data_IF_548047870331
#
_entry.id   IF_548047870331
#
_cell.length_a   1.000
_cell.length_b   1.000
_cell.length_c   1.000
_cell.angle_alpha   90.00
_cell.angle_beta   90.00
_cell.angle_gamma   90.00
#
_symmetry.space_group_name_H-M   'P 1'
#
loop_
_entity.id
_entity.type
_entity.pdbx_description
1 polymer ?
#
# COMPACT_ATOMS: atom_id res chain seq x y z
N UNK A 1 51.71 -16.64 -63.93
CA UNK A 1 50.51 -15.31 -63.95
C UNK A 1 50.05 -14.82 -62.72
N UNK A 2 50.62 -13.88 -62.34
CA UNK A 2 50.65 -12.54 -62.29
C UNK A 2 49.80 -12.51 -61.06
N UNK A 3 50.32 -12.05 -59.72
CA UNK A 3 50.14 -10.77 -59.43
C UNK A 3 49.20 -9.96 -58.57
N UNK A 4 48.89 -9.22 -57.74
CA UNK A 4 49.74 -8.68 -56.63
C UNK A 4 48.78 -8.31 -55.17
N UNK A 5 49.95 -8.00 -54.75
CA UNK A 5 50.37 -6.54 -53.51
C UNK A 5 49.17 -6.03 -52.78
N UNK A 6 49.32 -6.03 -51.76
CA UNK A 6 50.06 -5.16 -50.91
C UNK A 6 48.87 -4.35 -49.59
N UNK A 7 48.98 -4.64 -48.48
CA UNK A 7 49.86 -3.90 -47.45
C UNK A 7 48.85 -3.82 -46.28
N UNK A 8 49.61 -4.13 -45.28
CA UNK A 8 50.17 -3.34 -44.29
C UNK A 8 49.77 -2.17 -42.67
N UNK A 9 49.63 -3.17 -41.87
CA UNK A 9 49.93 -2.50 -40.75
C UNK A 9 48.80 -2.44 -40.00
N UNK A 10 48.99 -3.09 -38.52
CA UNK A 10 49.65 -3.21 -37.37
C UNK A 10 49.11 -2.15 -36.92
N UNK A 11 48.41 -3.18 -35.72
CA UNK A 11 48.64 -1.83 -34.36
C UNK A 11 47.88 -2.64 -33.51
N UNK A 12 48.64 -3.67 -32.37
CA UNK A 12 48.83 -3.73 -30.66
C UNK A 12 47.86 -3.51 -29.84
N UNK A 13 47.11 -2.92 -29.15
CA UNK A 13 47.15 -2.23 -27.99
C UNK A 13 46.00 -2.79 -27.00
N UNK A 14 46.01 -3.46 -25.70
CA UNK A 14 45.56 -3.45 -24.46
C UNK A 14 44.72 -4.19 -23.87
N UNK A 15 44.76 -5.16 -23.33
CA UNK A 15 43.89 -5.97 -22.19
C UNK A 15 43.72 -4.35 -21.49
N UNK A 16 42.15 -4.42 -20.83
CA UNK A 16 41.85 -3.26 -19.92
C UNK A 16 40.71 -4.13 -19.54
N UNK A 17 41.25 -4.64 -18.36
CA UNK A 17 39.99 -5.14 -17.52
C UNK A 17 39.28 -4.56 -16.36
N UNK A 18 38.52 -3.26 -16.41
CA UNK A 18 38.51 -2.58 -15.96
C UNK A 18 37.10 -3.14 -14.92
N UNK A 19 37.30 -3.83 -13.64
CA UNK A 19 36.47 -4.04 -13.10
C UNK A 19 35.67 -3.38 -12.31
N UNK A 20 34.50 -2.64 -13.03
CA UNK A 20 33.62 -1.78 -12.56
C UNK A 20 32.81 -2.97 -11.19
N UNK A 21 33.58 -1.99 -9.75
CA UNK A 21 33.45 -2.35 -8.76
C UNK A 21 31.87 -1.82 -8.63
N UNK A 22 30.55 -2.47 -8.39
CA UNK A 22 29.92 -2.52 -7.66
C UNK A 22 29.43 -1.42 -6.79
N UNK A 23 29.50 -0.20 -6.43
CA UNK A 23 29.32 0.62 -6.00
C UNK A 23 27.83 0.46 -5.16
N UNK A 24 27.55 -0.30 -4.19
CA UNK A 24 26.40 -0.45 -3.18
C UNK A 24 26.10 0.84 -2.80
N UNK A 25 25.43 1.83 -4.15
CA UNK A 25 24.52 3.09 -3.53
C UNK A 25 23.64 3.11 -2.17
N UNK A 26 24.15 4.11 -1.69
CA UNK A 26 22.86 3.83 -0.81
C UNK A 26 21.51 4.27 -1.16
N UNK A 27 20.61 3.84 -0.81
CA UNK A 27 19.12 4.22 -1.53
C UNK A 27 18.94 5.34 -1.57
N UNK A 28 18.22 5.85 -2.60
CA UNK A 28 18.11 6.84 -3.50
C UNK A 28 17.36 7.52 -1.93
N UNK A 29 17.61 8.64 -2.04
CA UNK A 29 16.46 9.70 -0.75
C UNK A 29 15.78 10.38 -1.86
N UNK A 30 14.48 10.07 -2.08
CA UNK A 30 13.19 11.16 -2.39
C UNK A 30 12.42 11.93 -1.91
N UNK A 31 12.97 13.03 -2.34
CA UNK A 31 12.35 14.54 -1.30
C UNK A 31 11.02 14.53 -1.80
N UNK A 32 9.69 14.49 -0.67
CA UNK A 32 8.64 14.75 -1.20
C UNK A 32 8.31 15.74 -2.31
N UNK A 33 9.45 16.82 -1.97
CA UNK A 33 8.64 18.69 -2.93
C UNK A 33 8.85 17.56 -4.50
N UNK A 34 9.32 16.94 -4.52
CA UNK A 34 9.17 16.86 -5.99
C UNK A 34 8.20 15.70 -6.47
N UNK A 35 7.37 15.51 -6.00
CA UNK A 35 5.96 15.30 -5.73
C UNK A 35 4.85 16.68 -7.31
N UNK A 36 3.60 15.97 -7.65
CA UNK A 36 2.62 16.63 -7.79
C UNK A 36 2.38 17.38 -6.63
N UNK A 37 1.96 19.24 -7.05
CA UNK A 37 1.58 19.73 -5.51
C UNK A 37 0.28 19.34 -4.69
N UNK A 38 0.15 19.61 -3.41
CA UNK A 38 -0.84 19.28 -2.50
C UNK A 38 -2.18 19.46 -3.39
N UNK A 39 -2.84 18.48 -3.19
CA UNK A 39 -4.49 19.15 -3.10
C UNK A 39 -5.22 19.67 -2.09
N UNK A 40 -5.96 20.67 -2.30
CA UNK A 40 -6.54 21.50 -1.59
C UNK A 40 -7.61 20.29 -0.46
N UNK A 41 -8.04 20.62 0.68
CA UNK A 41 -8.89 20.12 1.70
C UNK A 41 -10.48 19.90 1.07
N UNK A 42 -10.67 18.55 1.58
CA UNK A 42 -12.07 18.18 1.02
C UNK A 42 -13.54 18.25 1.33
N UNK A 43 -14.38 17.90 0.91
CA UNK A 43 -15.58 18.89 1.37
C UNK A 43 -16.15 19.05 2.97
N UNK A 44 -15.72 17.83 3.61
CA UNK A 44 -16.63 17.59 4.68
C UNK A 44 -15.34 17.76 6.17
N UNK A 45 -15.81 18.93 6.76
CA UNK A 45 -14.90 19.19 7.55
C UNK A 45 -14.47 18.60 9.21
N UNK A 46 -15.79 17.69 9.10
CA UNK A 46 -16.15 16.73 10.32
C UNK A 46 -15.30 15.71 10.10
N UNK A 47 -14.63 14.96 9.35
CA UNK A 47 -13.72 14.39 8.98
C UNK A 47 -12.08 14.72 8.70
N UNK A 48 -11.28 14.48 9.48
CA UNK A 48 -9.80 14.92 9.80
C UNK A 48 -8.93 14.87 8.64
N UNK A 49 -9.24 13.70 8.24
CA UNK A 49 -8.15 13.80 6.72
C UNK A 49 -8.55 14.80 5.16
N UNK A 50 -10.14 14.87 5.62
CA UNK A 50 -10.86 16.27 4.01
C UNK A 50 -9.96 17.65 5.01
N UNK A 51 -9.81 17.59 6.17
CA UNK A 51 -9.31 18.91 6.29
C UNK A 51 -7.44 19.24 5.94
N UNK A 52 -7.05 18.22 5.52
CA UNK A 52 -5.63 18.31 5.55
C UNK A 52 -5.50 18.09 3.53
N UNK A 53 -4.14 18.83 3.78
CA UNK A 53 -3.77 18.72 2.44
C UNK A 53 -3.09 17.51 1.99
N UNK A 54 -3.63 16.99 0.97
CA UNK A 54 -2.87 15.72 0.35
C UNK A 54 -1.80 15.45 -1.17
N UNK A 55 -1.07 15.02 -1.01
CA UNK A 55 -0.24 14.77 -2.33
C UNK A 55 0.34 13.59 -2.43
N UNK A 56 0.39 12.81 -3.80
CA UNK A 56 0.77 11.63 -4.33
C UNK A 56 2.20 11.71 -4.63
N UNK A 57 2.97 11.05 -3.20
CA UNK A 57 4.68 11.44 -3.69
C UNK A 57 5.32 10.18 -4.92
N UNK A 58 4.39 9.34 -4.78
CA UNK A 58 4.73 8.25 -5.97
C UNK A 58 4.34 7.02 -5.39
N UNK A 59 4.99 5.77 -6.70
CA UNK A 59 5.02 4.81 -6.93
C UNK A 59 6.11 3.93 -6.65
N UNK A 60 6.71 2.86 -5.62
CA UNK A 60 7.81 2.85 -5.64
C UNK A 60 8.01 0.52 -5.51
N UNK A 61 8.96 0.29 -6.49
CA UNK A 61 9.50 -1.08 -6.40
C UNK A 61 9.86 -1.63 -4.63
N UNK A 62 10.59 -0.82 -3.84
CA UNK A 62 11.28 -1.25 -2.91
C UNK A 62 10.74 -0.47 -1.61
N UNK A 63 10.61 -1.63 -0.77
CA UNK A 63 9.78 -1.06 0.30
C UNK A 63 10.61 -0.45 1.44
N UNK A 64 11.68 -0.35 0.88
CA UNK A 64 12.84 0.64 1.77
C UNK A 64 13.20 1.82 1.38
N UNK A 65 12.36 1.97 -0.08
CA UNK A 65 12.42 3.83 -0.16
C UNK A 65 12.71 4.57 0.97
N UNK A 66 13.45 5.79 0.97
CA UNK A 66 13.50 6.57 1.72
C UNK A 66 12.78 7.69 1.36
N UNK A 67 12.09 8.18 2.51
CA UNK A 67 11.11 9.48 1.85
C UNK A 67 11.76 10.68 2.69
N UNK A 68 11.75 11.72 2.18
CA UNK A 68 11.77 13.19 3.27
C UNK A 68 10.20 13.93 2.90
N UNK A 69 9.86 14.66 4.06
CA UNK A 69 10.71 14.54 5.49
C UNK A 69 10.09 12.76 5.68
N UNK A 70 10.62 11.96 7.01
CA UNK A 70 10.65 11.00 7.04
C UNK A 70 9.62 11.33 8.42
N UNK A 71 8.19 10.62 8.33
CA UNK A 71 7.21 10.66 8.77
C UNK A 71 6.42 8.84 8.87
N UNK A 72 5.92 9.05 10.18
CA UNK A 72 5.05 7.38 10.39
C UNK A 72 4.19 7.36 8.98
N UNK A 73 3.74 6.14 8.89
CA UNK A 73 3.02 5.79 7.67
C UNK A 73 2.42 5.06 8.33
N UNK A 74 0.37 4.99 7.67
CA UNK A 74 -0.76 3.94 8.14
C UNK A 74 -0.55 3.51 6.81
N UNK A 75 -0.50 2.11 6.18
CA UNK A 75 -0.57 1.04 5.20
C UNK A 75 -1.93 0.66 5.27
N UNK A 76 -2.30 0.65 4.00
CA UNK A 76 -3.81 -0.03 3.72
C UNK A 76 -3.53 -1.25 2.50
N UNK A 77 -3.75 -2.01 3.06
CA UNK A 77 -4.22 -3.43 2.58
C UNK A 77 -5.21 -4.22 2.39
N UNK A 78 -5.27 -4.67 1.31
CA UNK A 78 -6.87 -5.92 1.56
C UNK A 78 -6.91 -6.72 -0.11
N UNK A 79 -7.55 -7.65 -0.06
CA UNK A 79 -7.52 -8.38 -1.54
C UNK A 79 -8.17 -7.48 -2.41
N UNK A 80 -8.08 -7.71 -3.72
CA UNK A 80 -7.96 -7.11 -5.11
C UNK A 80 -9.49 -6.94 -5.27
N UNK A 81 -10.20 -5.83 -5.49
CA UNK A 81 -11.43 -5.58 -5.82
C UNK A 81 -12.36 -5.36 -4.22
N UNK A 82 -11.56 -5.52 -2.80
CA UNK A 82 -12.20 -5.23 -1.53
C UNK A 82 -13.00 -3.89 -1.62
N UNK A 83 -12.29 -2.79 -2.27
CA UNK A 83 -12.42 -1.21 -2.49
C UNK A 83 -11.68 -0.45 -1.55
N UNK A 84 -10.23 -0.86 -1.62
CA UNK A 84 -9.49 0.20 -1.28
C UNK A 84 -9.14 1.48 -2.04
N UNK A 85 -9.14 1.44 -2.75
CA UNK A 85 -9.28 2.86 -3.62
C UNK A 85 -10.26 3.59 -3.52
N UNK A 86 -11.17 3.17 -3.20
CA UNK A 86 -12.25 4.01 -3.30
C UNK A 86 -12.50 4.39 -2.06
N UNK A 87 -12.43 3.50 -0.83
CA UNK A 87 -12.01 3.74 0.57
C UNK A 87 -10.90 5.37 0.84
N UNK A 88 -9.75 4.27 0.02
CA UNK A 88 -9.19 6.22 0.08
C UNK A 88 -9.14 7.04 -0.40
N UNK A 89 -10.14 6.82 -1.34
CA UNK A 89 -10.51 8.53 -2.02
C UNK A 89 -11.54 8.78 -1.45
N UNK A 90 -12.51 8.55 -0.97
CA UNK A 90 -13.73 9.18 0.18
C UNK A 90 -12.76 9.13 1.12
N UNK A 91 -11.98 8.38 2.42
CA UNK A 91 -10.94 8.75 3.02
C UNK A 91 -10.85 10.17 3.43
N UNK A 92 -9.94 10.37 2.06
CA UNK A 92 -9.11 11.51 1.60
C UNK A 92 -10.17 13.03 1.69
N UNK A 93 -11.49 12.71 0.65
CA UNK A 93 -12.44 13.32 0.09
C UNK A 93 -11.91 14.04 -1.38
N UNK A 94 -10.99 13.11 -2.21
CA UNK A 94 -10.56 13.62 -3.45
C UNK A 94 -11.01 12.14 -4.44
N UNK A 95 -11.88 12.45 -4.94
CA UNK A 95 -11.79 11.78 -6.33
C UNK A 95 -11.08 11.35 -7.12
N UNK A 96 -10.61 10.36 -7.06
CA UNK A 96 -9.51 9.81 -8.34
C UNK A 96 -8.20 9.82 -8.26
N UNK A 97 -8.30 10.32 -6.63
CA UNK A 97 -6.30 10.24 -6.53
C UNK A 97 -5.59 9.04 -5.99
N UNK A 98 -6.18 7.85 -5.68
CA UNK A 98 -5.79 6.65 -5.72
C UNK A 98 -6.94 6.17 -7.04
N UNK A 99 -5.99 5.76 -7.75
CA UNK A 99 -6.65 5.06 -9.16
C UNK A 99 -7.44 3.49 -8.77
N UNK A 100 -8.75 3.67 -9.36
CA UNK A 100 -9.23 2.23 -9.05
C UNK A 100 -8.96 1.72 -10.61
N UNK A 101 -8.41 0.32 -10.19
CA UNK A 101 -7.69 -0.33 -11.62
C UNK A 101 -8.53 -1.29 -11.87
N UNK A 102 -9.42 -1.40 -12.42
CA UNK A 102 -10.31 -2.42 -13.36
C UNK A 102 -9.92 -3.80 -13.62
N UNK A 103 -7.83 -3.74 -13.87
CA UNK A 103 -7.43 -5.27 -14.35
C UNK A 103 -6.74 -5.16 -13.18
N UNK A 104 -6.93 -6.96 -12.66
CA UNK A 104 -5.90 -7.45 -11.44
C UNK A 104 -4.87 -7.61 -11.93
N UNK A 105 -3.70 -7.22 -10.72
CA UNK A 105 -2.30 -8.10 -10.94
C UNK A 105 -1.35 -6.96 -11.83
N UNK A 106 -1.37 -5.62 -12.13
CA UNK A 106 -0.15 -4.44 -12.81
C UNK A 106 0.10 -4.19 -11.62
N UNK A 107 -0.15 -3.97 -10.27
CA UNK A 107 0.87 -3.11 -9.47
C UNK A 107 1.14 -4.22 -8.56
N UNK A 108 2.46 -4.43 -8.29
CA UNK A 108 3.86 -4.91 -7.62
C UNK A 108 4.30 -3.61 -6.72
N UNK A 109 3.61 -2.43 -6.76
CA UNK A 109 4.64 -0.76 -6.17
C UNK A 109 4.01 -0.10 -4.92
N UNK A 110 4.11 0.07 -4.15
CA UNK A 110 3.50 0.40 -2.74
C UNK A 110 3.66 2.07 -3.45
N UNK A 111 2.19 3.01 -2.56
CA UNK A 111 1.84 4.24 -3.59
C UNK A 111 1.90 4.79 -2.27
N UNK A 112 2.73 6.21 -2.29
CA UNK A 112 2.99 6.57 -1.05
C UNK A 112 2.02 8.02 -1.37
N UNK A 113 1.03 8.76 -0.02
CA UNK A 113 0.33 9.94 -0.48
C UNK A 113 0.85 10.64 0.91
N UNK A 114 1.29 11.83 0.86
CA UNK A 114 1.81 12.48 2.13
C UNK A 114 0.63 13.52 2.28
N UNK A 115 0.33 13.55 3.93
CA UNK A 115 0.08 14.13 4.30
C UNK A 115 0.73 15.16 5.42
N UNK A 116 0.49 16.59 6.17
CA UNK A 116 1.20 17.50 6.70
C UNK A 116 2.18 16.02 7.76
N UNK A 117 1.83 15.70 8.45
CA UNK A 117 2.02 14.88 9.78
C UNK A 117 2.36 13.52 9.39
N UNK A 118 2.08 12.50 8.11
CA UNK A 118 2.38 10.86 8.18
C UNK A 118 2.00 11.05 6.68
N UNK A 119 2.00 9.37 6.51
CA UNK A 119 2.18 9.31 4.96
C UNK A 119 1.04 8.16 5.17
N UNK A 120 -0.17 7.87 4.23
CA UNK A 120 -1.09 7.04 3.62
C UNK A 120 -0.12 6.04 2.62
N UNK A 121 -0.14 4.77 2.64
CA UNK A 121 0.94 4.11 2.05
C UNK A 121 -0.66 2.76 1.45
N UNK A 122 -0.63 2.86 -0.06
CA UNK A 122 -1.64 1.79 -0.48
C UNK A 122 -0.73 0.64 -1.04
N UNK A 123 -0.87 -0.13 -0.52
CA UNK A 123 -0.01 -1.55 -0.68
C UNK A 123 -0.92 -2.00 -2.29
N UNK A 124 -0.15 -2.83 -2.78
CA UNK A 124 -0.63 -3.78 -3.78
C UNK A 124 -2.05 -4.82 -3.43
N UNK A 125 -2.78 -5.09 -3.38
CA UNK A 125 -4.05 -5.81 -3.50
C UNK A 125 -3.35 -7.03 -3.64
N UNK A 126 -3.92 -8.58 -2.67
CA UNK A 126 -3.91 -9.49 -2.75
C UNK A 126 -4.74 -10.33 -3.47
N UNK A 127 -4.74 -11.84 -3.46
CA UNK A 127 -5.73 -12.61 -3.84
C UNK A 127 -5.77 -12.79 -5.40
N UNK A 128 -4.87 -12.34 -6.31
CA UNK A 128 -4.87 -12.48 -7.49
C UNK A 128 -5.00 -13.86 -8.13
N UNK A 129 -6.36 -14.47 -8.55
CA UNK A 129 -6.40 -16.12 -8.82
C UNK A 129 -6.13 -16.38 -10.54
N UNK A 130 -5.66 -15.14 -10.96
CA UNK A 130 -4.92 -15.35 -12.67
C UNK A 130 -3.46 -14.99 -12.42
N UNK A 131 -2.81 -14.69 -11.76
CA UNK A 131 -1.34 -14.33 -11.55
C UNK A 131 -0.46 -15.82 -11.55
N UNK A 132 0.71 -15.54 -11.93
CA UNK A 132 1.70 -17.16 -12.06
C UNK A 132 2.56 -16.43 -10.86
N UNK A 133 2.41 -18.45 -10.16
CA UNK A 133 3.47 -18.19 -8.97
C UNK A 133 4.66 -17.29 -8.80
N UNK A 134 5.59 -17.01 -9.38
CA UNK A 134 6.29 -16.15 -9.70
C UNK A 134 5.92 -14.76 -9.21
N UNK A 135 4.97 -13.94 -9.80
CA UNK A 135 4.34 -12.92 -9.30
C UNK A 135 3.55 -12.49 -7.76
N UNK A 136 3.03 -14.10 -7.51
CA UNK A 136 2.82 -13.91 -5.97
C UNK A 136 3.67 -14.25 -5.20
N UNK A 137 4.73 -14.97 -5.79
CA UNK A 137 5.84 -15.16 -4.67
C UNK A 137 6.68 -13.55 -4.77
N UNK A 138 6.98 -12.73 -5.62
CA UNK A 138 7.17 -11.15 -5.49
C UNK A 138 6.41 -10.72 -5.03
N UNK A 139 4.96 -10.71 -4.70
CA UNK A 139 3.85 -10.06 -3.87
C UNK A 139 3.97 -10.19 -2.60
N UNK A 140 4.24 -11.24 -2.15
CA UNK A 140 4.40 -12.01 -1.06
C UNK A 140 5.93 -11.50 -0.29
N UNK A 141 7.10 -11.33 -0.86
CA UNK A 141 8.23 -10.46 -0.38
C UNK A 141 7.94 -9.21 0.02
N UNK A 142 7.75 -8.34 -1.61
CA UNK A 142 7.06 -7.36 -1.35
C UNK A 142 6.48 -6.66 0.13
N UNK A 143 5.20 -7.21 0.33
CA UNK A 143 4.75 -7.11 1.35
C UNK A 143 5.13 -7.65 2.69
N UNK A 144 5.90 -8.55 3.11
CA UNK A 144 6.68 -9.18 4.23
C UNK A 144 8.04 -8.15 4.52
N UNK A 145 8.72 -7.77 3.30
CA UNK A 145 9.58 -6.83 3.60
C UNK A 145 9.25 -5.62 4.09
N UNK A 146 8.16 -5.25 3.23
CA UNK A 146 7.94 -3.89 3.88
C UNK A 146 7.17 -4.04 5.40
N UNK A 147 6.30 -4.62 5.81
CA UNK A 147 5.77 -5.14 7.36
C UNK A 147 6.60 -5.26 8.20
N UNK A 148 7.69 -5.97 7.90
CA UNK A 148 8.90 -6.15 9.11
C UNK A 148 9.78 -5.29 9.22
N UNK A 149 10.46 -4.65 7.99
CA UNK A 149 11.51 -3.53 8.33
C UNK A 149 11.33 -2.37 8.04
N UNK A 150 9.73 -1.68 7.60
CA UNK A 150 9.44 -0.82 7.28
C UNK A 150 9.14 0.09 9.33
N UNK A 151 10.86 0.94 9.32
CA UNK A 151 10.62 1.60 11.19
C UNK A 151 9.48 2.15 10.98
N UNK A 152 8.94 3.07 10.08
CA UNK A 152 8.58 4.10 9.64
C UNK A 152 6.94 3.97 9.97
N UNK A 153 6.56 2.54 10.04
CA UNK A 153 5.37 1.95 9.69
C UNK A 153 4.32 1.81 11.11
N UNK A 154 3.44 2.78 11.57
CA UNK A 154 3.00 3.58 12.83
C UNK A 154 1.76 1.77 12.85
N UNK A 155 0.99 1.87 12.07
CA UNK A 155 -0.71 0.84 11.66
C UNK A 155 -0.14 0.36 10.12
N UNK A 156 -1.79 -0.46 10.09
CA UNK A 156 -1.74 -1.31 9.25
C UNK A 156 -3.80 -1.27 8.84
N UNK A 157 -4.04 -0.93 8.63
CA UNK A 157 -5.70 -1.26 7.77
C UNK A 157 -5.64 -1.90 6.84
N UNK A 158 -6.07 -2.91 7.42
CA UNK A 158 -6.42 -4.44 6.94
C UNK A 158 -8.02 -4.46 6.56
N UNK A 159 -8.27 -4.09 5.21
CA UNK A 159 -9.90 -4.57 4.62
C UNK A 159 -10.13 -5.72 3.72
N UNK A 160 -11.27 -6.41 4.55
CA UNK A 160 -12.35 -7.14 4.41
C UNK A 160 -13.37 -6.74 3.88
N UNK A 161 -13.53 -7.94 2.66
CA UNK A 161 -15.42 -7.46 2.48
C UNK A 161 -16.40 -8.20 2.81
N UNK A 162 -17.29 -7.23 3.88
CA UNK A 162 -18.42 -7.72 4.65
C UNK A 162 -18.67 -9.21 4.08
N UNK A 163 -19.12 -8.89 3.12
CA UNK A 163 -20.08 -9.58 2.23
C UNK A 163 -19.78 -11.03 1.77
N UNK A 164 -18.38 -11.50 2.48
CA UNK A 164 -17.71 -12.50 2.05
C UNK A 164 -17.17 -13.46 3.43
N UNK A 165 -17.20 -14.68 3.32
CA UNK A 165 -16.06 -15.66 4.81
C UNK A 165 -14.94 -14.80 4.10
N UNK A 166 -14.06 -15.09 5.24
CA UNK A 166 -12.28 -15.07 5.23
C UNK A 166 -11.85 -16.20 3.90
N UNK A 167 -11.49 -15.67 3.21
CA UNK A 167 -10.46 -16.46 2.05
C UNK A 167 -9.44 -17.11 2.40
N UNK A 168 -8.85 -18.09 2.14
CA UNK A 168 -7.38 -18.49 1.62
C UNK A 168 -6.46 -17.93 2.19
N UNK A 169 -6.26 -16.88 1.09
CA UNK A 169 -5.88 -15.80 1.05
C UNK A 169 -5.94 -14.66 1.86
N UNK A 170 -6.54 -14.53 2.68
CA UNK A 170 -7.30 -13.64 3.98
C UNK A 170 -6.35 -14.57 5.00
N UNK A 171 -6.59 -15.38 5.37
CA UNK A 171 -5.98 -15.98 6.29
C UNK A 171 -4.27 -16.23 6.73
N UNK A 172 -3.97 -16.35 5.04
CA UNK A 172 -2.35 -16.02 4.60
C UNK A 172 -1.55 -14.58 5.03
N UNK A 173 -2.57 -13.59 4.83
CA UNK A 173 -2.62 -12.53 4.92
C UNK A 173 -2.71 -11.78 6.69
N UNK A 174 -3.36 -12.76 7.25
CA UNK A 174 -4.18 -12.48 9.04
C UNK A 174 -2.36 -13.23 9.40
N UNK A 175 -1.92 -14.04 8.88
CA UNK A 175 -0.82 -14.66 9.84
C UNK A 175 0.51 -13.71 9.71
N UNK A 176 0.91 -13.04 8.64
CA UNK A 176 1.83 -12.47 8.14
C UNK A 176 1.42 -10.68 8.69
N UNK A 177 0.19 -10.13 8.98
CA UNK A 177 -0.09 -9.23 9.99
C UNK A 177 0.17 -9.58 11.13
N UNK A 178 0.00 -10.74 11.76
CA UNK A 178 0.14 -11.11 12.82
C UNK A 178 1.86 -11.20 13.62
N UNK A 179 2.15 -12.22 12.22
CA UNK A 179 4.13 -12.02 12.69
C UNK A 179 4.68 -10.73 12.58
N UNK A 180 4.29 -9.77 11.72
CA UNK A 180 4.68 -8.33 11.87
C UNK A 180 5.06 -7.68 13.02
N UNK A 181 4.28 -7.56 13.95
CA UNK A 181 3.86 -7.64 15.43
C UNK A 181 3.20 -5.90 15.13
N UNK A 182 2.74 -5.60 13.77
CA UNK A 182 2.06 -4.05 13.44
C UNK A 182 0.68 -3.98 14.78
N UNK A 183 0.54 -2.71 14.87
CA UNK A 183 -1.18 -2.15 15.04
C UNK A 183 -1.81 -2.64 13.68
N UNK A 184 -2.63 -3.29 14.05
CA UNK A 184 -3.62 -3.84 12.85
C UNK A 184 -5.15 -3.44 13.28
N UNK A 185 -5.74 -3.08 12.62
CA UNK A 185 -7.05 -2.18 12.45
C UNK A 185 -8.03 -3.36 11.48
N UNK A 186 -8.87 -3.97 11.44
CA UNK A 186 -9.40 -4.42 10.39
C UNK A 186 -10.81 -3.74 10.02
N UNK A 187 -10.72 -3.51 8.48
CA UNK A 187 -12.07 -2.40 8.12
C UNK A 187 -12.71 -3.32 7.68
N UNK A 188 -13.91 -3.87 7.67
CA UNK A 188 -15.16 -4.68 6.84
C UNK A 188 -15.61 -3.53 6.34
N UNK A 189 -14.90 -3.56 4.77
CA UNK A 189 -16.22 -2.89 4.00
C UNK A 189 -17.19 -3.45 3.15
N UNK A 190 -17.84 -2.30 2.27
CA UNK A 190 -19.13 -2.26 1.54
C UNK A 190 -20.15 -2.88 2.55
N UNK A 191 -20.74 -2.42 3.81
CA UNK A 191 -21.33 -2.20 4.47
C UNK A 191 -22.68 -1.99 3.90
N UNK A 192 -22.53 -0.95 3.25
CA UNK A 192 -24.11 -0.86 1.89
C UNK A 192 -24.44 -1.94 1.25
N UNK A 193 -23.91 -2.67 1.15
CA UNK A 193 -24.54 -4.22 0.51
C UNK A 193 -25.66 -5.33 1.62
N UNK A 194 -25.74 -4.91 2.63
CA UNK A 194 -25.88 -5.58 3.69
C UNK A 194 -27.18 -4.76 4.33
N UNK A 195 -28.62 -5.32 5.04
CA UNK A 195 -29.53 -4.75 5.66
C UNK A 195 -29.01 -4.77 7.06
N UNK A 196 -29.16 -3.63 7.45
CA UNK A 196 -29.29 -2.78 9.13
C UNK A 196 -28.86 -4.22 10.28
N UNK A 197 -30.28 -5.23 10.07
CA UNK A 197 -29.89 -6.41 10.67
C UNK A 197 -29.09 -7.42 10.75
N UNK A 198 -28.53 -7.40 9.65
CA UNK A 198 -27.51 -8.51 9.43
C UNK A 198 -26.22 -8.06 9.49
N UNK A 199 -25.76 -6.56 9.60
CA UNK A 199 -24.54 -6.47 10.16
C UNK A 199 -23.81 -6.76 11.05
N UNK A 200 -24.68 -6.67 12.48
CA UNK A 200 -24.00 -7.10 13.51
C UNK A 200 -23.62 -8.84 13.67
N UNK A 201 -24.67 -9.55 13.14
CA UNK A 201 -24.69 -11.31 13.13
C UNK A 201 -23.01 -10.84 12.06
N UNK A 202 -23.20 -10.38 11.06
CA UNK A 202 -22.02 -10.64 9.92
C UNK A 202 -20.44 -10.47 10.40
N UNK A 203 -20.21 -9.17 11.49
CA UNK A 203 -19.64 -8.80 12.31
C UNK A 203 -19.07 -9.89 12.97
N UNK A 204 -20.05 -10.12 14.30
CA UNK A 204 -19.53 -11.06 15.08
C UNK A 204 -19.10 -12.54 14.12
N UNK A 205 -19.62 -13.29 13.17
CA UNK A 205 -18.98 -13.87 12.40
C UNK A 205 -18.20 -13.89 11.55
N UNK A 206 -17.39 -12.87 11.50
CA UNK A 206 -15.78 -12.44 10.51
C UNK A 206 -15.07 -12.27 11.80
N UNK A 207 -15.23 -11.82 12.72
CA UNK A 207 -14.35 -11.41 14.03
C UNK A 207 -14.56 -12.91 14.84
N UNK A 208 -15.21 -13.60 14.91
CA UNK A 208 -14.75 -15.46 15.29
C UNK A 208 -14.33 -15.43 14.32
N UNK A 209 -14.43 -15.52 12.85
CA UNK A 209 -13.45 -16.37 12.00
C UNK A 209 -11.89 -15.94 11.86
N UNK A 210 -12.04 -14.67 12.51
CA UNK A 210 -10.45 -14.02 12.46
C UNK A 210 -10.19 -13.84 13.51
N UNK A 211 -10.52 -14.45 14.73
CA UNK A 211 -10.08 -14.27 16.23
C UNK A 211 -9.70 -12.71 16.72
N UNK A 212 -10.40 -11.81 16.06
CA UNK A 212 -10.55 -10.37 15.99
C UNK A 212 -11.38 -9.59 17.36
N UNK A 213 -10.83 -8.88 18.29
CA UNK A 213 -11.81 -8.35 19.35
C UNK A 213 -12.82 -7.00 18.69
N UNK A 214 -13.37 -6.78 19.12
CA UNK A 214 -14.61 -5.75 18.96
C UNK A 214 -13.96 -4.14 18.66
N UNK A 215 -12.89 -4.20 19.21
CA UNK A 215 -11.79 -2.77 19.39
C UNK A 215 -11.26 -3.20 17.97
N UNK A 216 -10.31 -3.93 17.63
CA UNK A 216 -9.97 -4.18 16.65
C UNK A 216 -10.56 -4.06 14.87
N UNK A 217 -11.79 -3.80 14.63
CA UNK A 217 -12.33 -3.92 13.83
C UNK A 217 -13.87 -2.62 13.63
N UNK A 218 -13.63 -2.44 12.48
CA UNK A 218 -14.63 -1.02 11.85
C UNK A 218 -15.23 -1.82 10.98
N UNK A 219 -16.68 -0.96 11.12
CA UNK A 219 -17.30 -1.38 9.60
C UNK A 219 -17.42 0.15 8.48
N UNK A 220 -17.40 0.01 7.44
CA UNK A 220 -16.82 1.00 6.09
C UNK A 220 -18.14 1.02 4.98
N UNK A 221 -18.18 1.90 4.54
CA UNK A 221 -18.93 2.03 2.64
C UNK A 221 -19.03 3.02 2.34
N UNK A 222 -17.59 3.04 1.19
CA UNK A 222 -17.20 4.17 0.66
C UNK A 222 -18.73 4.55 -0.53
N UNK A 223 -19.09 4.00 -0.37
CA UNK A 223 -20.41 4.25 -0.94
C UNK A 223 -22.00 5.10 -0.06
N UNK A 224 -22.02 4.42 1.03
CA UNK A 224 -23.03 5.61 1.86
C UNK A 224 -22.05 6.19 2.86
N UNK A 225 -21.00 6.10 2.97
CA UNK A 225 -19.90 7.14 3.44
C UNK A 225 -20.41 6.75 4.81
N UNK A 226 -20.60 6.00 5.22
CA UNK A 226 -20.73 4.79 6.57
C UNK A 226 -19.20 4.63 7.39
N UNK A 227 -19.49 5.19 8.31
CA UNK A 227 -17.85 4.72 9.35
C UNK A 227 -16.59 5.26 9.19
N UNK A 228 -17.00 6.60 7.58
CA UNK A 228 -15.48 7.17 7.28
C UNK A 228 -14.71 8.19 7.98
N UNK A 229 -15.89 8.49 8.97
CA UNK A 229 -15.08 9.76 9.71
C UNK A 229 -14.71 8.93 11.28
N UNK A 230 -15.08 7.95 11.63
CA UNK A 230 -14.84 6.95 12.38
C UNK A 230 -13.09 6.39 12.11
N UNK A 231 -13.45 5.88 10.86
CA UNK A 231 -12.04 5.34 10.18
C UNK A 231 -10.64 6.66 10.40
N UNK A 232 -11.12 7.45 10.00
CA UNK A 232 -10.12 8.61 9.61
C UNK A 232 -9.64 9.32 10.50
N UNK A 233 -10.71 9.19 12.03
CA UNK A 233 -10.38 9.42 13.60
C UNK A 233 -8.96 8.18 13.81
N UNK A 234 -9.12 7.06 13.75
CA UNK A 234 -8.45 5.99 14.13
C UNK A 234 -7.44 6.35 13.30
N UNK A 235 -7.20 6.45 12.02
CA UNK A 235 -6.01 6.51 10.90
C UNK A 235 -5.58 7.52 11.65
N UNK A 236 -5.34 9.06 11.84
CA UNK A 236 -5.00 9.81 12.54
C UNK A 236 -4.49 9.67 14.06
N UNK A 237 -5.10 9.24 14.82
CA UNK A 237 -4.61 8.92 16.26
C UNK A 237 -3.38 7.68 16.33
N UNK A 238 -3.66 6.65 15.37
CA UNK A 238 -2.83 5.54 14.95
C UNK A 238 -1.41 5.98 14.50
N UNK A 239 -1.32 7.33 13.41
CA UNK A 239 -0.30 7.89 13.28
C UNK A 239 0.33 8.75 13.66
N UNK A 240 -0.24 9.75 14.83
CA UNK A 240 0.13 10.10 16.49
C UNK A 240 0.61 9.10 17.20
N UNK A 241 0.71 8.08 17.61
CA UNK A 241 1.60 7.28 17.99
C UNK A 241 0.09 7.10 19.13
N UNK A 242 -1.10 7.23 19.25
CA UNK A 242 -2.07 6.98 20.11
C UNK A 242 -2.52 5.95 19.96
N UNK A 243 -2.26 5.00 21.41
CA UNK A 243 -3.41 3.61 21.28
C UNK A 243 -4.55 3.52 20.83
N UNK A 244 -5.31 3.46 20.00
CA UNK A 244 -6.66 3.54 19.96
C UNK A 244 -7.47 1.97 19.90
#
# INVERSE_FOLDING_TARGET
>A
MSAGRTGRTGRTGRTGKDIVGAHRGAPDVIGADHGPPFVQPGPDPSNPLHVQPIQFVGSFPDPQVRLEPELPEIALIGRSNVGKSSLLNVLVGRPGLARVSGSPGKTTLLNFYRLPEFYLVDLPGYGFARAGKGARAGYRKLVNDYLRTRTSLAGVVWLLDIRHQPSTDDLEMQRLLAESGRPVLAVLTKADKLTRSALPVRLHELSEALGLQQDQVEITSSHSKTGIVELATSIVAAAAGENV
#
